data_IF_817868384156
#
_entry.id   IF_817868384156
#
_cell.length_a   1.000
_cell.length_b   1.000
_cell.length_c   1.000
_cell.angle_alpha   90.00
_cell.angle_beta   90.00
_cell.angle_gamma   90.00
#
_symmetry.space_group_name_H-M   'P 1'
#
loop_
_entity.id
_entity.type
_entity.pdbx_description
1 polymer ?
#
# COMPACT_ATOMS: atom_id res chain seq x y z
N UNK A 1 10.59 2.20 25.77
CA UNK A 1 11.06 2.26 24.29
C UNK A 1 9.34 1.85 23.71
N UNK A 2 8.64 2.38 22.72
CA UNK A 2 7.90 2.60 22.57
C UNK A 2 8.02 1.91 21.06
N UNK A 3 7.42 0.59 21.09
CA UNK A 3 7.74 -0.63 20.15
C UNK A 3 6.67 -0.20 18.48
N UNK A 4 7.83 0.39 17.69
CA UNK A 4 7.32 0.94 15.96
C UNK A 4 6.56 -0.36 15.73
N UNK A 5 5.70 0.37 14.87
CA UNK A 5 4.46 -0.72 13.95
C UNK A 5 5.50 -1.55 12.92
N UNK A 6 5.11 -2.87 13.03
CA UNK A 6 6.19 -3.43 11.53
C UNK A 6 5.08 -3.70 10.72
N UNK A 7 5.19 -3.72 9.28
CA UNK A 7 4.26 -3.50 8.89
C UNK A 7 4.76 -4.74 7.44
N UNK A 8 5.54 -5.13 7.99
CA UNK A 8 5.98 -7.04 7.31
C UNK A 8 4.90 -7.97 7.30
N UNK A 9 4.13 -7.89 8.35
CA UNK A 9 3.14 -8.96 8.33
C UNK A 9 2.12 -8.54 7.32
N UNK A 10 1.27 -7.33 7.17
CA UNK A 10 0.70 -7.20 6.11
C UNK A 10 1.08 -6.86 5.02
N UNK A 11 1.93 -6.47 4.71
CA UNK A 11 2.85 -6.29 3.31
C UNK A 11 3.02 -8.07 2.82
N UNK A 12 3.10 -9.19 3.42
CA UNK A 12 3.76 -10.21 3.19
C UNK A 12 2.24 -10.79 2.73
N UNK A 13 1.37 -10.59 3.63
CA UNK A 13 -0.32 -11.17 3.67
C UNK A 13 -0.63 -10.64 1.87
N UNK A 14 -0.68 -9.70 1.93
CA UNK A 14 -1.15 -9.19 0.17
C UNK A 14 -0.13 -9.26 -0.94
N UNK A 15 1.17 -9.60 -0.83
CA UNK A 15 2.22 -10.29 -1.77
C UNK A 15 1.39 -11.76 -2.05
N UNK A 16 1.33 -12.47 -1.09
CA UNK A 16 0.84 -14.16 -1.55
C UNK A 16 -0.70 -13.83 -1.75
N UNK A 17 -1.92 -12.93 -1.67
CA UNK A 17 -2.73 -12.80 -2.07
C UNK A 17 -2.50 -12.54 -3.39
N UNK A 18 -1.94 -11.77 -4.28
CA UNK A 18 -1.57 -11.19 -5.33
C UNK A 18 -1.57 -12.03 -6.15
N UNK A 19 -0.57 -13.09 -5.82
CA UNK A 19 0.06 -14.74 -6.46
C UNK A 19 -1.34 -15.86 -6.73
N UNK A 20 -2.36 -15.40 -6.13
CA UNK A 20 -3.19 -16.19 -5.96
C UNK A 20 -4.42 -15.65 -7.20
N UNK A 21 -4.08 -14.48 -8.05
CA UNK A 21 -5.31 -13.69 -8.40
C UNK A 21 -5.26 -14.21 -9.98
N UNK A 22 -6.21 -14.82 -10.50
CA UNK A 22 -6.64 -15.09 -11.58
C UNK A 22 -7.25 -13.52 -12.72
N UNK A 23 -6.92 -13.50 -13.75
CA UNK A 23 -7.48 -12.55 -14.34
C UNK A 23 -9.32 -12.40 -14.71
N UNK A 24 -9.42 -13.43 -14.49
CA UNK A 24 -11.11 -13.45 -14.46
C UNK A 24 -11.41 -12.69 -13.23
N UNK A 25 -10.80 -12.33 -12.04
CA UNK A 25 -11.01 -11.70 -10.63
C UNK A 25 -11.12 -10.29 -10.64
N UNK A 26 -10.24 -9.66 -11.85
CA UNK A 26 -9.56 -8.23 -11.62
C UNK A 26 -10.97 -7.36 -11.82
N UNK A 27 -12.17 -8.30 -12.36
CA UNK A 27 -13.63 -7.59 -12.54
C UNK A 27 -14.18 -7.74 -11.10
N UNK A 28 -14.17 -8.47 -10.25
CA UNK A 28 -14.88 -8.70 -9.66
C UNK A 28 -14.94 -7.77 -8.40
N UNK A 29 -16.21 -7.61 -8.13
CA UNK A 29 -16.33 -6.14 -7.14
C UNK A 29 -15.48 -6.49 -5.45
N UNK A 30 -15.19 -5.46 -4.94
CA UNK A 30 -14.83 -5.51 -3.22
C UNK A 30 -15.40 -4.64 -2.84
N UNK A 31 -15.66 -5.60 -0.97
CA UNK A 31 -16.20 -4.86 -0.29
C UNK A 31 -15.72 -3.21 0.18
N UNK A 32 -15.13 -2.75 -0.76
CA UNK A 32 -14.56 -1.16 -0.89
C UNK A 32 -15.35 -1.06 -1.89
N UNK A 33 -16.61 -0.52 -1.76
CA UNK A 33 -17.92 -0.44 -2.99
C UNK A 33 -17.48 0.53 -3.93
N UNK A 34 -16.19 1.41 -4.16
CA UNK A 34 -15.75 2.21 -5.29
C UNK A 34 -14.70 1.03 -5.99
N UNK A 35 -14.14 0.22 -5.95
CA UNK A 35 -13.28 -0.60 -6.15
C UNK A 35 -13.33 -1.71 -6.74
N UNK A 36 -13.02 -2.09 -7.54
CA UNK A 36 -13.19 -3.84 -8.42
C UNK A 36 -11.86 -4.29 -8.27
N UNK A 37 -11.15 -5.17 -8.11
CA UNK A 37 -9.78 -6.15 -7.69
C UNK A 37 -8.91 -5.20 -8.18
N UNK A 38 -8.96 -4.89 -9.69
CA UNK A 38 -8.11 -4.11 -10.52
C UNK A 38 -7.81 -2.72 -9.93
N UNK A 39 -8.79 -1.86 -10.01
CA UNK A 39 -8.77 -0.76 -9.08
C UNK A 39 -7.87 -0.56 -7.58
N UNK A 40 -8.36 -1.37 -7.22
CA UNK A 40 -8.09 -1.64 -5.64
C UNK A 40 -6.25 -2.35 -5.86
N UNK A 41 -6.02 -3.20 -6.49
CA UNK A 41 -4.30 -3.50 -7.21
C UNK A 41 -3.89 -2.35 -7.44
N UNK A 42 -4.47 -1.13 -8.48
CA UNK A 42 -3.93 -0.28 -8.97
C UNK A 42 -3.60 0.88 -7.88
N UNK A 43 -4.78 0.52 -6.87
CA UNK A 43 -4.64 1.57 -5.54
C UNK A 43 -3.37 0.84 -4.72
N UNK A 44 -3.05 -0.03 -4.68
CA UNK A 44 -1.99 -0.48 -4.01
C UNK A 44 -0.82 -0.26 -4.21
N UNK A 45 -0.25 -0.51 -5.67
CA UNK A 45 0.78 0.34 -6.32
C UNK A 45 0.95 1.73 -5.88
N UNK A 46 -0.43 2.36 -6.35
CA UNK A 46 0.27 3.71 -6.00
C UNK A 46 0.43 4.76 -4.36
N UNK A 47 -0.08 3.37 -3.73
CA UNK A 47 -0.35 3.44 -2.22
C UNK A 47 1.55 3.06 -1.93
N UNK A 48 2.00 2.28 -2.21
CA UNK A 48 3.09 1.47 -1.75
C UNK A 48 4.32 2.24 -2.15
N UNK A 49 4.19 3.09 -3.40
CA UNK A 49 5.20 4.18 -3.96
C UNK A 49 5.17 5.04 -2.77
N UNK A 50 3.57 5.97 -2.45
CA UNK A 50 3.36 7.16 -1.91
C UNK A 50 4.22 6.76 -0.10
N UNK A 51 3.66 5.84 0.64
CA UNK A 51 4.31 5.83 1.60
C UNK A 51 5.24 5.48 1.59
N UNK A 52 6.49 4.74 0.72
CA UNK A 52 7.56 4.51 0.66
C UNK A 52 8.48 5.95 0.86
N UNK A 53 8.14 6.53 -0.06
CA UNK A 53 8.24 8.16 -0.02
C UNK A 53 8.11 8.62 1.03
N UNK A 54 7.47 8.83 1.73
CA UNK A 54 6.92 9.30 2.71
C UNK A 54 7.69 8.41 4.54
N UNK A 55 8.22 7.35 3.98
CA UNK A 55 9.20 7.01 5.04
C UNK A 55 10.59 7.54 4.81
N UNK A 56 11.22 7.47 3.38
CA UNK A 56 11.98 7.95 3.24
C UNK A 56 12.47 9.90 2.55
N UNK A 57 11.20 10.37 3.22
CA UNK A 57 11.03 11.62 3.18
C UNK A 57 11.66 12.88 2.19
N UNK A 58 11.42 11.57 0.75
CA UNK A 58 11.51 11.40 0.06
C UNK A 58 10.63 12.55 -0.88
N UNK A 59 11.06 13.94 -1.17
CA UNK A 59 9.96 14.74 -1.97
C UNK A 59 8.97 13.76 -2.94
N UNK A 60 7.57 14.38 -3.26
CA UNK A 60 7.64 14.27 -4.73
C UNK A 60 6.92 14.98 -5.58
N UNK A 61 8.11 15.35 -6.35
CA UNK A 61 8.03 16.56 -6.40
C UNK A 61 6.52 16.75 -7.37
N UNK A 62 5.15 16.93 -6.99
CA UNK A 62 3.58 16.86 -7.30
C UNK A 62 3.01 15.58 -8.47
N UNK A 63 4.01 14.71 -8.22
CA UNK A 63 3.73 13.42 -8.98
C UNK A 63 3.21 12.10 -8.04
N UNK A 64 1.88 12.35 -7.87
CA UNK A 64 1.88 10.58 -7.38
C UNK A 64 0.84 10.90 -6.20
N UNK A 65 -0.87 11.61 -6.56
CA UNK A 65 -1.40 11.48 -5.44
C UNK A 65 -1.77 10.16 -5.11
N UNK A 66 -1.94 10.04 -3.40
CA UNK A 66 -2.90 8.62 -3.23
C UNK A 66 -3.92 8.61 -3.46
N UNK A 67 -4.04 7.33 -3.83
CA UNK A 67 -5.72 7.07 -4.69
C UNK A 67 -6.12 7.41 -5.51
N UNK A 68 -5.03 7.95 -6.79
CA UNK A 68 -5.19 7.92 -8.47
C UNK A 68 -5.62 6.03 -8.38
N UNK A 69 -6.90 5.91 -8.47
CA UNK A 69 -6.99 4.87 -9.12
C UNK A 69 -6.95 4.94 -10.72
N UNK A 70 -5.67 4.46 -11.02
CA UNK A 70 -5.37 4.72 -12.31
C UNK A 70 -3.94 4.29 -12.49
N UNK A 71 -3.32 3.66 -11.03
CA UNK A 71 -1.76 3.54 -11.55
C UNK A 71 -1.56 1.87 -12.71
N UNK A 72 -1.02 2.40 -13.99
CA UNK A 72 -1.01 1.20 -14.58
C UNK A 72 -0.58 -0.13 -14.03
N UNK A 73 -1.29 -1.29 -14.41
CA UNK A 73 -1.36 -2.75 -13.98
C UNK A 73 -0.61 -3.22 -14.68
N UNK A 74 0.28 -2.42 -15.58
CA UNK A 74 1.16 -3.29 -16.32
C UNK A 74 2.81 -3.99 -15.23
N UNK A 75 2.69 -5.26 -15.37
CA UNK A 75 3.44 -5.88 -14.46
C UNK A 75 2.94 -6.07 -13.07
N UNK A 76 1.97 -5.76 -13.01
CA UNK A 76 1.72 -5.69 -11.33
C UNK A 76 1.33 -6.65 -10.83
N UNK A 77 1.31 -7.94 -11.28
CA UNK A 77 2.18 -9.32 -10.44
C UNK A 77 3.07 -9.53 -9.69
N UNK A 78 4.19 -8.90 -10.50
CA UNK A 78 6.04 -8.43 -10.27
C UNK A 78 6.27 -7.62 -9.46
N UNK A 79 5.55 -6.45 -9.81
CA UNK A 79 5.89 -4.94 -9.29
C UNK A 79 5.40 -4.57 -7.92
N UNK A 80 3.99 -5.32 -7.84
CA UNK A 80 3.50 -5.10 -6.48
C UNK A 80 4.21 -5.29 -5.42
N UNK A 81 4.27 -6.91 -4.77
CA UNK A 81 5.05 -7.41 -4.23
C UNK A 81 6.45 -6.85 -4.28
N UNK A 82 7.24 -6.79 -4.69
CA UNK A 82 8.49 -6.02 -4.91
C UNK A 82 8.25 -4.33 -3.97
N UNK A 83 7.19 -4.17 -4.58
CA UNK A 83 6.93 -2.88 -3.88
C UNK A 83 6.78 -2.76 -2.39
N UNK A 84 5.65 -3.69 -1.90
CA UNK A 84 5.56 -4.14 -0.84
C UNK A 84 6.55 -4.66 0.12
N UNK A 85 7.57 -4.99 -0.42
CA UNK A 85 8.86 -5.53 0.25
C UNK A 85 9.61 -4.69 0.29
N UNK A 86 9.89 -3.84 -0.13
CA UNK A 86 10.56 -2.10 -0.04
C UNK A 86 9.60 -1.07 0.82
N UNK A 87 8.71 -1.19 0.90
CA UNK A 87 7.75 -0.29 1.54
C UNK A 87 7.83 -0.99 3.28
N UNK A 88 7.95 -1.95 3.67
CA UNK A 88 8.25 -3.09 4.70
C UNK A 88 9.39 -2.64 5.47
N UNK A 89 10.59 -2.67 4.44
CA UNK A 89 11.87 -2.20 4.73
C UNK A 89 11.87 -0.94 5.13
N UNK A 90 11.37 0.30 4.16
CA UNK A 90 11.11 1.41 5.08
C UNK A 90 10.90 2.12 5.82
N UNK A 91 9.97 1.56 6.09
CA UNK A 91 9.34 1.95 7.67
C UNK A 91 10.00 1.14 8.98
N UNK A 92 11.03 0.11 8.60
CA UNK A 92 11.03 -0.21 10.06
C UNK A 92 12.38 0.78 10.59
N UNK A 93 12.69 1.30 10.41
CA UNK A 93 13.88 2.49 10.46
C UNK A 93 13.03 3.49 11.68
N UNK A 94 13.88 3.59 12.65
CA UNK A 94 12.92 4.73 13.70
C UNK A 94 12.86 6.49 12.91
N UNK A 95 13.80 6.46 11.58
CA UNK A 95 13.59 7.63 11.30
C UNK A 95 12.42 7.88 10.15
N UNK A 96 11.83 6.80 9.81
CA UNK A 96 10.36 6.92 9.10
C UNK A 96 9.40 7.31 10.22
N UNK A 97 9.40 7.03 11.38
CA UNK A 97 7.97 7.52 12.29
C UNK A 97 8.54 8.82 12.85
N UNK A 98 9.75 9.36 12.82
CA UNK A 98 9.87 11.09 13.40
C UNK A 98 9.34 12.24 12.29
N UNK A 99 9.45 13.19 12.85
CA UNK A 99 9.98 14.46 12.19
C UNK A 99 8.53 14.36 11.05
N UNK A 100 8.22 15.37 10.35
CA UNK A 100 7.45 15.60 9.14
C UNK A 100 7.57 15.26 8.03
N UNK A 101 6.86 14.78 7.15
CA UNK A 101 6.64 14.23 5.47
C UNK A 101 5.30 14.66 5.19
N UNK A 102 5.46 13.79 3.86
CA UNK A 102 4.49 14.31 2.50
C UNK A 102 3.89 12.86 2.36
N UNK A 103 2.37 12.98 2.45
CA UNK A 103 1.74 11.91 2.00
C UNK A 103 0.52 12.41 0.87
N UNK A 104 0.75 12.76 -0.68
CA UNK A 104 0.07 13.15 -1.89
C UNK A 104 -0.26 14.48 -1.81
N UNK A 105 0.87 15.36 -1.37
CA UNK A 105 0.63 16.83 -0.58
C UNK A 105 0.09 17.06 0.35
N UNK A 106 -0.32 16.15 1.31
CA UNK A 106 -0.33 16.26 2.39
C UNK A 106 0.57 16.45 3.79
N UNK A 107 1.06 17.21 4.32
CA UNK A 107 1.57 17.64 5.28
C UNK A 107 1.48 16.52 6.82
N UNK A 108 2.22 15.35 7.17
CA UNK A 108 1.58 14.89 8.22
C UNK A 108 3.18 14.51 9.00
N UNK A 109 3.19 13.98 10.33
CA UNK A 109 4.02 13.60 10.96
C UNK A 109 4.50 11.97 10.33
N UNK A 110 5.79 11.68 10.74
CA UNK A 110 6.47 10.26 10.89
C UNK A 110 5.14 9.28 10.86
N UNK A 111 4.93 9.43 12.25
CA UNK A 111 3.69 8.43 12.84
C UNK A 111 2.22 7.99 12.49
N UNK A 112 1.95 9.77 12.02
CA UNK A 112 0.31 9.49 11.83
C UNK A 112 0.62 8.80 10.20
N UNK A 113 1.52 8.95 9.07
CA UNK A 113 2.09 8.58 7.80
C UNK A 113 2.21 6.96 8.47
N UNK A 114 2.89 6.72 8.86
CA UNK A 114 3.27 5.13 9.30
C UNK A 114 1.78 4.00 9.69
N UNK A 115 1.05 4.75 10.45
CA UNK A 115 -0.57 4.73 10.87
C UNK A 115 -1.41 4.64 10.09
N UNK A 116 -1.50 5.13 8.89
CA UNK A 116 -2.36 5.31 7.99
C UNK A 116 -1.39 4.50 6.74
N UNK A 117 -0.34 4.01 6.18
CA UNK A 117 -0.07 3.21 5.89
C UNK A 117 -0.36 1.30 6.31
N UNK A 118 -0.07 1.67 7.70
CA UNK A 118 -0.66 0.08 8.40
C UNK A 118 -2.05 0.05 8.56
N UNK A 119 -3.08 1.00 8.29
CA UNK A 119 -4.18 0.91 8.30
C UNK A 119 -4.71 0.42 6.90
N UNK A 120 -4.14 1.10 5.68
CA UNK A 120 -4.71 1.20 4.39
C UNK A 120 -4.28 -0.65 4.10
N UNK A 121 -3.07 -1.00 4.50
CA UNK A 121 -2.23 -2.29 4.22
C UNK A 121 -3.34 -3.35 5.23
N UNK A 122 -3.92 -3.36 6.15
CA UNK A 122 -4.74 -4.65 6.81
C UNK A 122 -5.98 -4.23 5.89
N UNK A 123 -6.72 -2.77 5.61
CA UNK A 123 -8.25 -2.71 5.67
C UNK A 123 -7.98 -3.46 3.98
N UNK A 124 -7.24 -2.96 2.69
CA UNK A 124 -7.07 -3.25 1.62
C UNK A 124 -6.44 -4.48 1.52
N UNK A 125 -5.50 -4.72 2.27
CA UNK A 125 -5.86 -6.56 2.24
C UNK A 125 -6.61 -7.59 2.53
N UNK A 126 -7.73 -6.99 3.38
CA UNK A 126 -8.82 -7.86 3.77
C UNK A 126 -9.93 -7.61 2.83
N UNK A 127 -10.00 -6.71 1.80
CA UNK A 127 -10.99 -6.30 0.74
C UNK A 127 -10.49 -7.09 -0.24
N UNK A 128 -9.29 -6.86 -0.29
CA UNK A 128 -8.61 -7.83 -1.52
C UNK A 128 -8.74 -9.44 -1.34
N UNK A 129 -8.47 -10.18 -0.06
CA UNK A 129 -8.82 -11.48 0.21
C UNK A 129 -9.80 -11.51 0.05
N UNK A 130 -10.68 -10.85 0.66
CA UNK A 130 -12.87 -10.97 0.40
C UNK A 130 -13.11 -11.02 -1.05
N UNK A 131 -12.45 -10.28 -1.70
CA UNK A 131 -12.93 -10.07 -3.31
C UNK A 131 -13.00 -11.49 -4.11
N UNK A 132 -11.29 -12.10 -3.43
CA UNK A 132 -11.00 -13.19 -4.52
C UNK A 132 -10.83 -14.60 -3.87
N UNK A 133 -12.19 -14.87 -2.97
CA UNK A 133 -12.35 -15.90 -1.67
C UNK A 133 -11.33 -16.52 -1.04
N UNK A 134 -10.47 -15.93 -0.18
CA UNK A 134 -9.24 -16.06 0.69
C UNK A 134 -10.07 -16.09 1.88
N UNK A 135 -9.37 -16.83 2.92
CA UNK A 135 -9.83 -16.60 4.45
C UNK A 135 -9.48 -15.46 5.02
#
# INVERSE_FOLDING_TARGET
MTTTPDLSPATGQISMLVGRIDDEQLTAPTPCTEFAVRDLLGHLVGLTMAFRNAATKTPMGGQGEPGQSGAELDGWRARLPAQLDGLAIAWRGPTAWEGTTEVGGISLTGAMAGGFARNELVLHGWDLAKAIGQP
#
